data_IF_941098407288
#
_entry.id   IF_941098407288
#
_cell.length_a   1.000
_cell.length_b   1.000
_cell.length_c   1.000
_cell.angle_alpha   90.00
_cell.angle_beta   90.00
_cell.angle_gamma   90.00
#
_symmetry.space_group_name_H-M   'P 1'
#
loop_
_entity.id
_entity.type
_entity.pdbx_description
1 polymer ?
#
# COMPACT_ATOMS: atom_id res chain seq x y z
N UNK A 1 -43.43 -44.90 -29.67
CA UNK A 1 -41.89 -45.73 -28.73
C UNK A 1 -40.97 -43.96 -28.30
N UNK A 2 -41.68 -43.39 -27.69
CA UNK A 2 -40.70 -42.05 -27.61
C UNK A 2 -39.83 -42.06 -26.64
N UNK A 3 -38.30 -41.83 -27.04
CA UNK A 3 -37.40 -40.95 -26.42
C UNK A 3 -36.75 -39.83 -26.02
N UNK A 4 -37.26 -39.59 -24.64
CA UNK A 4 -37.09 -38.39 -24.25
C UNK A 4 -36.13 -37.83 -23.94
N UNK A 5 -35.66 -37.44 -24.81
CA UNK A 5 -34.09 -36.18 -24.32
C UNK A 5 -34.31 -35.08 -22.91
N UNK A 6 -33.56 -35.49 -21.77
CA UNK A 6 -33.81 -34.94 -20.90
C UNK A 6 -32.28 -33.88 -20.91
N UNK A 7 -32.68 -32.67 -21.29
CA UNK A 7 -31.89 -32.03 -21.58
C UNK A 7 -31.23 -31.41 -19.93
N UNK A 8 -30.24 -31.60 -19.70
CA UNK A 8 -29.74 -31.27 -18.19
C UNK A 8 -28.96 -29.26 -18.33
N UNK A 9 -29.87 -28.40 -18.23
CA UNK A 9 -29.27 -26.93 -18.20
C UNK A 9 -28.41 -27.16 -16.67
N UNK A 10 -26.66 -26.65 -17.33
CA UNK A 10 -25.95 -26.68 -16.27
C UNK A 10 -26.26 -25.28 -16.24
N UNK A 11 -26.31 -24.65 -14.82
CA UNK A 11 -26.89 -23.21 -14.20
C UNK A 11 -25.04 -22.90 -13.82
N UNK A 12 -24.03 -22.51 -14.62
CA UNK A 12 -22.98 -21.99 -14.10
C UNK A 12 -23.01 -21.01 -13.50
N UNK A 13 -23.11 -20.87 -11.72
CA UNK A 13 -23.13 -19.94 -11.15
C UNK A 13 -21.56 -19.54 -11.21
N UNK A 14 -21.39 -17.91 -12.24
CA UNK A 14 -20.27 -17.20 -11.92
C UNK A 14 -20.33 -16.52 -10.49
N UNK A 15 -19.70 -17.13 -9.30
CA UNK A 15 -19.00 -16.80 -8.42
C UNK A 15 -18.19 -15.45 -8.41
N UNK A 16 -18.55 -14.26 -8.81
CA UNK A 16 -17.26 -13.42 -9.17
C UNK A 16 -17.16 -12.95 -7.69
N UNK A 17 -15.91 -13.53 -7.36
CA UNK A 17 -15.36 -13.21 -6.22
C UNK A 17 -14.57 -12.01 -6.15
N UNK A 18 -15.28 -11.39 -5.52
CA UNK A 18 -14.88 -9.76 -5.02
C UNK A 18 -13.31 -10.26 -4.35
N UNK A 19 -12.58 -10.26 -4.62
CA UNK A 19 -11.18 -10.58 -3.68
C UNK A 19 -10.72 -9.61 -3.87
N UNK A 20 -10.99 -8.86 -2.26
CA UNK A 20 -9.91 -7.35 -2.49
C UNK A 20 -8.74 -7.65 -2.22
N UNK A 21 -8.55 -7.27 -3.31
CA UNK A 21 -7.00 -7.05 -3.88
C UNK A 21 -6.19 -6.05 -2.31
N UNK A 22 -5.85 -6.64 -1.23
CA UNK A 22 -4.84 -6.29 -0.51
C UNK A 22 -3.88 -5.22 -1.17
N UNK A 23 -3.61 -4.43 -1.51
CA UNK A 23 -2.32 -3.63 -1.79
C UNK A 23 -0.95 -3.58 -1.26
N UNK A 24 0.09 -4.39 -1.86
CA UNK A 24 0.95 -4.71 -1.57
C UNK A 24 1.66 -3.70 -0.58
N UNK A 25 2.42 -4.29 0.40
CA UNK A 25 2.67 -2.98 1.48
C UNK A 25 4.19 -3.44 1.55
N UNK A 26 5.08 -2.34 1.01
CA UNK A 26 6.37 -2.67 1.37
C UNK A 26 6.86 -2.23 2.86
N UNK A 27 7.12 -3.02 3.36
CA UNK A 27 7.65 -2.68 5.30
C UNK A 27 9.39 -2.97 5.53
N UNK A 28 9.96 -1.42 6.09
CA UNK A 28 10.85 -1.30 6.08
C UNK A 28 11.11 -1.40 7.45
N UNK A 29 12.08 -1.89 7.99
CA UNK A 29 12.40 -1.98 9.34
C UNK A 29 13.29 -0.65 9.48
N UNK A 30 13.36 -1.02 11.63
CA UNK A 30 14.15 0.57 11.72
C UNK A 30 15.22 1.14 10.98
N UNK A 31 16.16 0.33 11.06
CA UNK A 31 17.55 0.00 10.56
C UNK A 31 17.83 0.00 9.07
N UNK A 32 16.65 -0.19 8.15
CA UNK A 32 16.87 -0.49 6.71
C UNK A 32 17.03 1.11 6.24
N UNK A 33 17.88 1.21 5.01
CA UNK A 33 17.69 2.22 4.18
C UNK A 33 16.87 2.43 2.81
N UNK A 34 16.53 4.10 3.02
CA UNK A 34 15.15 3.96 2.40
C UNK A 34 15.76 4.73 1.17
N UNK A 35 15.78 3.71 0.04
CA UNK A 35 16.13 4.55 -1.54
C UNK A 35 15.04 5.82 -2.31
N UNK A 36 15.33 6.61 -2.46
CA UNK A 36 14.73 7.99 -2.83
C UNK A 36 13.77 7.20 -4.12
N UNK A 37 14.72 6.30 -4.89
CA UNK A 37 14.05 5.76 -6.17
C UNK A 37 13.18 4.84 -6.36
N UNK A 38 13.54 4.04 -5.14
CA UNK A 38 12.69 3.09 -4.77
C UNK A 38 11.07 3.56 -4.12
N UNK A 39 11.29 4.69 -3.05
CA UNK A 39 10.33 5.19 -3.05
C UNK A 39 9.17 5.84 -4.18
N UNK A 40 10.22 7.25 -5.27
CA UNK A 40 9.31 7.32 -6.14
C UNK A 40 8.97 6.10 -7.32
N UNK A 41 9.36 5.12 -7.64
CA UNK A 41 8.63 3.98 -8.12
C UNK A 41 7.37 3.21 -7.35
N UNK A 42 7.35 3.28 -6.11
CA UNK A 42 6.22 2.61 -5.08
C UNK A 42 5.21 3.79 -5.28
N UNK A 43 5.46 4.44 -4.91
CA UNK A 43 4.46 6.35 -4.70
C UNK A 43 4.44 6.95 -5.87
N UNK A 44 4.80 5.83 -7.08
CA UNK A 44 4.20 6.83 -8.22
C UNK A 44 2.96 6.36 -8.90
N UNK A 45 2.92 6.80 -10.14
CA UNK A 45 1.47 6.35 -10.45
C UNK A 45 1.75 4.77 -11.51
N UNK A 46 1.08 4.38 -11.23
CA UNK A 46 1.41 2.79 -12.07
C UNK A 46 1.28 3.19 -13.47
N UNK A 47 2.35 3.02 -14.00
CA UNK A 47 2.48 2.81 -15.54
C UNK A 47 2.06 1.41 -15.66
N UNK A 48 1.06 1.21 -16.21
CA UNK A 48 0.75 0.31 -16.97
C UNK A 48 1.49 -0.25 -18.51
N UNK A 49 2.25 -0.57 -18.11
CA UNK A 49 2.83 -1.13 -19.57
C UNK A 49 1.75 -2.08 -20.35
N UNK A 50 1.46 -0.53 -21.35
CA UNK A 50 0.30 -1.67 -22.47
C UNK A 50 0.42 -3.11 -22.55
N UNK A 51 -0.20 -3.95 -22.38
CA UNK A 51 -0.52 -5.42 -22.90
C UNK A 51 -0.85 -4.93 -24.46
N UNK A 52 0.14 -4.57 -24.87
CA UNK A 52 0.52 -5.09 -26.74
C UNK A 52 1.17 -5.96 -27.00
N UNK A 53 1.06 -6.59 -26.01
CA UNK A 53 1.32 -8.56 -26.05
C UNK A 53 0.51 -9.94 -26.63
N UNK A 54 -0.52 -9.42 -26.91
CA UNK A 54 -1.80 -9.84 -26.88
C UNK A 54 -2.16 -9.62 -28.00
N UNK A 55 -1.85 -9.20 -29.06
CA UNK A 55 -2.40 -9.54 -30.45
C UNK A 55 -1.64 -10.22 -31.36
N UNK A 56 0.02 -11.14 -31.25
CA UNK A 56 0.35 -11.18 -31.88
C UNK A 56 0.48 -13.09 -31.25
N UNK A 57 -0.79 -13.71 -31.01
CA UNK A 57 -0.35 -15.30 -30.52
C UNK A 57 -1.59 -15.89 -31.42
N UNK A 58 -0.67 -16.59 -32.22
CA UNK A 58 -1.43 -17.78 -33.44
C UNK A 58 -2.66 -18.35 -32.18
N UNK A 59 -3.95 -18.55 -33.06
CA UNK A 59 -4.93 -19.56 -32.22
C UNK A 59 -4.60 -20.75 -32.12
N UNK A 60 -4.46 -21.34 -30.71
CA UNK A 60 -3.83 -22.69 -30.91
C UNK A 60 -2.87 -23.96 -29.75
N UNK A 61 -3.31 -22.66 -28.27
CA UNK A 61 -2.42 -23.78 -27.42
C UNK A 61 -2.96 -22.82 -25.97
N UNK A 62 -3.96 -22.32 -25.63
CA UNK A 62 -3.84 -21.16 -25.64
C UNK A 62 -4.70 -21.10 -23.65
N UNK A 63 -4.98 -22.24 -23.60
CA UNK A 63 -5.70 -21.84 -22.07
C UNK A 63 -4.89 -22.36 -20.71
N UNK A 64 -3.68 -23.20 -20.54
CA UNK A 64 -2.94 -23.31 -19.72
C UNK A 64 -1.93 -22.41 -19.40
N UNK A 65 -1.79 -21.58 -20.51
CA UNK A 65 -0.36 -20.80 -20.71
C UNK A 65 -1.21 -19.46 -20.16
N UNK A 66 -2.47 -19.09 -20.59
CA UNK A 66 -2.63 -17.84 -19.79
C UNK A 66 -3.16 -17.77 -18.40
N UNK A 67 -3.16 -18.64 -17.75
CA UNK A 67 -3.56 -19.04 -16.47
C UNK A 67 -2.28 -18.75 -15.58
N UNK A 68 -1.29 -19.41 -15.91
CA UNK A 68 0.26 -19.56 -15.43
C UNK A 68 0.55 -17.92 -15.84
N UNK A 69 0.38 -17.30 -17.06
CA UNK A 69 0.72 -15.74 -17.08
C UNK A 69 0.05 -14.87 -16.38
N UNK A 70 -1.06 -14.78 -15.88
CA UNK A 70 -2.22 -14.07 -14.83
C UNK A 70 -1.31 -14.61 -13.36
N UNK A 71 -1.00 -15.42 -12.84
CA UNK A 71 -0.41 -16.06 -12.18
C UNK A 71 0.63 -15.41 -11.75
N UNK A 72 1.43 -15.17 -12.86
CA UNK A 72 2.66 -14.51 -12.99
C UNK A 72 2.39 -12.99 -13.14
N UNK A 73 1.79 -12.55 -13.43
CA UNK A 73 1.48 -11.27 -13.71
C UNK A 73 1.06 -10.25 -12.30
N UNK A 74 0.34 -11.29 -11.01
CA UNK A 74 -0.08 -11.33 -10.00
C UNK A 74 0.35 -11.09 -9.22
N UNK A 75 1.58 -12.17 -9.46
CA UNK A 75 3.27 -12.15 -8.26
C UNK A 75 4.03 -10.71 -8.80
N UNK A 76 3.83 -10.38 -9.69
CA UNK A 76 5.10 -9.11 -10.13
C UNK A 76 4.33 -7.37 -9.82
N UNK A 77 2.87 -7.72 -9.15
CA UNK A 77 2.53 -6.35 -8.75
C UNK A 77 3.84 -5.37 -8.08
N UNK A 78 3.81 -4.41 -8.27
CA UNK A 78 4.70 -3.37 -7.07
C UNK A 78 3.85 -3.07 -6.28
N UNK A 79 4.67 -2.92 -4.82
CA UNK A 79 4.19 -2.77 -4.00
C UNK A 79 3.35 -1.00 -3.79
N UNK A 80 2.14 -1.13 -3.54
CA UNK A 80 1.70 0.71 -3.92
C UNK A 80 1.79 1.34 -2.42
N UNK A 81 2.08 0.90 -1.26
CA UNK A 81 2.12 1.67 -0.34
C UNK A 81 3.87 1.04 0.71
N UNK A 82 4.38 2.32 1.22
CA UNK A 82 5.64 1.99 1.95
C UNK A 82 5.14 1.88 3.56
N UNK A 83 5.70 1.17 4.16
CA UNK A 83 5.46 1.25 5.65
C UNK A 83 6.64 1.62 6.63
N UNK A 84 6.87 2.21 7.33
CA UNK A 84 7.98 3.02 8.15
C UNK A 84 7.48 2.77 9.67
N UNK A 85 8.33 2.03 10.79
CA UNK A 85 8.37 1.83 12.07
C UNK A 85 9.18 3.20 12.04
N UNK A 86 8.32 4.53 12.29
CA UNK A 86 8.14 5.93 12.45
C UNK A 86 8.57 5.90 14.10
N UNK A 87 9.81 5.97 14.97
CA UNK A 87 10.01 6.15 16.09
C UNK A 87 9.36 7.32 16.45
N UNK A 88 8.62 7.88 17.47
CA UNK A 88 8.04 8.46 18.27
C UNK A 88 8.55 8.42 19.97
N UNK A 89 8.67 9.90 20.42
CA UNK A 89 8.26 10.05 21.58
C UNK A 89 7.29 9.34 22.66
N UNK A 90 7.58 8.81 24.40
CA UNK A 90 6.19 7.92 24.50
C UNK A 90 5.07 8.79 24.79
N UNK A 91 3.69 8.35 24.73
CA UNK A 91 2.48 9.25 24.20
C UNK A 91 2.46 10.37 23.57
N UNK A 92 3.34 10.43 22.75
CA UNK A 92 3.96 11.60 21.76
C UNK A 92 3.61 11.48 20.25
N UNK A 93 3.60 12.36 19.61
CA UNK A 93 3.59 12.47 17.79
C UNK A 93 4.91 13.47 17.70
N UNK A 94 5.86 13.52 18.76
CA UNK A 94 7.31 14.14 18.73
C UNK A 94 7.82 13.25 17.53
N UNK A 95 8.64 13.51 16.73
CA UNK A 95 9.45 12.56 15.40
C UNK A 95 10.38 12.35 16.08
N UNK A 96 11.48 11.30 16.78
CA UNK A 96 12.52 11.25 17.00
C UNK A 96 13.52 11.56 16.08
N UNK A 97 15.17 11.89 16.79
CA UNK A 97 15.70 11.99 15.57
C UNK A 97 16.06 10.77 14.79
N UNK A 98 16.22 9.30 15.33
CA UNK A 98 16.31 8.66 14.61
C UNK A 98 15.76 8.13 13.40
N UNK A 99 14.16 8.55 13.56
CA UNK A 99 13.32 8.37 12.58
C UNK A 99 13.57 9.20 11.25
N UNK A 100 14.54 10.91 11.26
CA UNK A 100 14.45 11.58 10.59
C UNK A 100 15.32 10.79 9.31
N UNK A 101 15.97 10.68 9.06
CA UNK A 101 17.10 10.07 7.90
C UNK A 101 16.10 9.05 7.22
N UNK A 102 14.96 8.04 7.71
CA UNK A 102 14.20 7.63 6.59
C UNK A 102 12.84 8.60 6.05
N UNK A 103 12.68 9.51 6.91
CA UNK A 103 12.24 10.57 6.57
C UNK A 103 12.21 11.32 5.47
N UNK A 104 13.46 11.78 5.68
CA UNK A 104 14.61 12.74 4.94
C UNK A 104 14.76 12.07 3.18
N UNK A 105 14.70 10.59 3.65
CA UNK A 105 15.00 10.05 2.17
C UNK A 105 13.37 9.63 1.35
N UNK A 106 12.79 9.59 2.54
CA UNK A 106 10.97 9.72 1.51
C UNK A 106 10.78 10.57 0.96
N UNK A 107 11.30 12.22 1.45
CA UNK A 107 10.80 13.46 1.08
C UNK A 107 11.42 13.33 -0.37
N UNK A 108 13.23 13.33 -0.71
CA UNK A 108 13.58 12.82 -1.25
C UNK A 108 12.74 12.11 -2.86
N UNK A 109 12.33 10.97 -2.02
CA UNK A 109 11.84 10.53 -3.38
C UNK A 109 10.22 10.90 -4.04
N UNK A 110 9.35 11.86 -3.01
CA UNK A 110 8.57 12.25 -2.93
C UNK A 110 8.43 13.55 -4.62
N UNK A 111 9.83 14.07 -3.92
CA UNK A 111 10.51 15.17 -4.73
C UNK A 111 10.45 14.89 -6.31
N UNK A 112 10.59 13.23 -6.45
CA UNK A 112 11.20 12.92 -7.80
C UNK A 112 9.24 12.57 -8.77
N UNK A 113 8.45 12.49 -7.82
CA UNK A 113 6.97 12.23 -8.42
C UNK A 113 6.98 13.09 -9.07
N UNK A 114 5.86 13.52 -10.22
CA UNK A 114 5.35 14.30 -10.64
C UNK A 114 4.82 14.86 -10.00
N UNK A 115 4.00 16.70 -9.81
CA UNK A 115 3.56 17.86 -9.61
C UNK A 115 2.48 17.13 -8.80
N UNK A 116 1.85 16.92 -9.70
CA UNK A 116 -0.01 16.34 -9.43
C UNK A 116 0.06 15.05 -8.67
N UNK A 117 1.02 14.71 -8.37
CA UNK A 117 0.88 13.11 -7.75
C UNK A 117 1.03 13.59 -6.81
N UNK A 118 -0.27 12.47 -5.61
CA UNK A 118 -0.34 13.43 -3.95
C UNK A 118 0.19 11.87 -3.27
N UNK A 119 -0.07 12.04 -2.22
CA UNK A 119 0.99 10.89 -1.06
C UNK A 119 -0.20 10.89 0.24
N UNK A 120 -0.42 10.17 0.27
CA UNK A 120 -1.32 9.79 1.70
C UNK A 120 -0.39 8.93 2.50
N UNK A 121 -0.56 10.02 4.03
CA UNK A 121 0.23 9.70 4.91
C UNK A 121 -0.81 8.85 6.31
N UNK A 122 -0.27 8.08 6.14
CA UNK A 122 -0.99 6.86 7.31
C UNK A 122 -0.61 6.41 8.91
N UNK A 123 -1.46 6.75 9.73
CA UNK A 123 -0.94 6.98 10.80
C UNK A 123 -1.28 5.42 11.30
N UNK A 124 -0.65 4.48 11.89
CA UNK A 124 -1.23 3.29 12.52
C UNK A 124 -1.22 2.90 13.99
N UNK A 125 -1.67 2.42 15.02
CA UNK A 125 -1.48 2.02 16.47
C UNK A 125 -1.30 0.86 16.34
N UNK A 126 -1.00 -0.29 17.00
CA UNK A 126 -1.27 -1.50 17.88
C UNK A 126 -2.36 -1.40 18.59
N UNK A 127 -3.48 -2.71 18.96
CA UNK A 127 -4.45 -2.43 19.97
C UNK A 127 -4.37 -2.50 20.93
N UNK A 128 -3.37 -2.21 21.57
CA UNK A 128 -3.53 -1.45 22.85
C UNK A 128 -3.83 -0.72 23.61
N UNK A 129 -4.87 -0.06 23.85
CA UNK A 129 -5.56 0.84 24.41
C UNK A 129 -7.15 0.52 23.85
N UNK A 130 -7.34 2.08 24.63
CA UNK A 130 -8.44 1.96 23.98
C UNK A 130 -8.81 2.91 21.88
N UNK A 131 -9.78 2.10 21.47
CA UNK A 131 -10.01 2.85 20.21
C UNK A 131 -9.97 4.04 19.75
N UNK A 132 -10.89 5.11 20.89
CA UNK A 132 -10.52 5.99 20.35
C UNK A 132 -9.54 7.20 20.49
N UNK A 133 -8.87 6.63 21.65
CA UNK A 133 -7.29 7.08 21.66
C UNK A 133 -6.34 6.85 21.23
N UNK A 134 -6.52 5.28 19.98
CA UNK A 134 -5.69 5.26 19.12
C UNK A 134 -5.68 5.86 17.74
N UNK A 135 -7.34 6.09 17.70
CA UNK A 135 -7.48 6.77 16.03
C UNK A 135 -6.76 8.43 16.20
N UNK A 136 -6.82 9.40 17.66
CA UNK A 136 -6.59 10.27 17.70
C UNK A 136 -5.35 10.46 17.42
N UNK A 137 -4.10 9.70 18.41
CA UNK A 137 -2.74 9.33 18.77
C UNK A 137 -2.15 8.98 16.75
N UNK A 138 -2.89 8.06 16.40
CA UNK A 138 -2.27 8.09 14.84
C UNK A 138 -2.39 8.86 13.77
N UNK A 139 -3.71 9.63 14.28
CA UNK A 139 -3.89 11.26 13.29
C UNK A 139 -2.94 12.33 13.73
N UNK A 140 -2.51 12.26 14.96
CA UNK A 140 -1.30 13.59 15.08
C UNK A 140 -0.03 12.92 14.73
N UNK A 141 0.00 11.49 14.52
CA UNK A 141 1.52 11.19 14.01
C UNK A 141 1.24 11.20 13.00
N UNK A 142 0.17 10.92 12.01
CA UNK A 142 0.54 10.88 10.96
C UNK A 142 0.44 12.62 10.26
N UNK A 143 -0.27 13.63 11.21
CA UNK A 143 0.16 15.23 10.75
C UNK A 143 1.31 15.29 11.38
N UNK A 144 2.45 15.10 12.42
CA UNK A 144 3.23 15.42 12.46
C UNK A 144 4.21 15.42 11.52
N UNK A 145 4.11 14.12 10.67
CA UNK A 145 5.43 13.74 9.58
C UNK A 145 4.79 14.69 8.20
N UNK A 146 3.40 14.81 8.23
CA UNK A 146 3.14 15.73 6.91
C UNK A 146 3.62 17.12 7.18
N UNK A 147 3.69 17.66 8.89
CA UNK A 147 4.57 18.37 9.25
C UNK A 147 5.67 18.94 9.06
N UNK A 148 6.61 18.01 9.05
CA UNK A 148 8.19 17.50 9.32
C UNK A 148 8.55 17.64 7.36
N UNK A 149 7.82 16.85 6.40
CA UNK A 149 7.85 17.21 5.17
C UNK A 149 7.44 18.61 4.84
N UNK A 150 6.35 19.24 5.13
CA UNK A 150 6.74 20.53 4.37
C UNK A 150 7.16 21.41 4.90
N UNK A 151 7.89 21.43 6.39
CA UNK A 151 8.59 22.43 7.08
C UNK A 151 9.99 22.18 6.69
N UNK A 152 10.49 20.88 6.69
CA UNK A 152 12.00 20.99 6.50
C UNK A 152 12.30 20.59 5.35
N UNK A 153 11.02 20.06 4.41
CA UNK A 153 11.22 19.50 3.20
C UNK A 153 11.23 20.41 1.88
N UNK A 154 10.39 21.61 2.35
CA UNK A 154 9.48 22.26 1.39
C UNK A 154 8.47 21.23 0.60
N UNK A 155 8.23 20.29 1.05
CA UNK A 155 6.91 19.75 0.41
C UNK A 155 5.67 20.16 -0.18
N UNK A 156 4.80 20.32 -1.05
CA UNK A 156 3.83 20.36 -1.27
C UNK A 156 2.38 20.48 -0.03
N UNK A 157 2.09 21.34 0.52
CA UNK A 157 1.16 21.05 1.65
C UNK A 157 -0.26 20.27 0.80
N UNK A 158 -0.69 20.86 -0.23
CA UNK A 158 -1.46 20.53 -1.43
C UNK A 158 -1.44 18.89 -2.11
N UNK A 159 -0.13 18.46 -1.90
CA UNK A 159 0.46 16.96 -1.91
C UNK A 159 0.00 16.13 -0.99
N UNK A 160 0.18 16.54 0.27
CA UNK A 160 0.24 15.48 1.23
C UNK A 160 -0.95 15.63 2.20
N UNK A 161 -1.95 14.46 2.20
CA UNK A 161 -3.29 14.30 3.12
C UNK A 161 -2.53 13.56 4.34
N UNK A 162 -2.86 13.58 5.92
CA UNK A 162 -2.56 13.28 7.20
C UNK A 162 -3.90 12.32 7.46
N UNK A 163 -3.37 10.93 7.42
CA UNK A 163 -4.91 10.10 8.08
C UNK A 163 -4.96 9.14 9.30
N UNK A 164 -5.35 9.44 10.04
CA UNK A 164 -5.30 8.10 11.08
C UNK A 164 -5.97 6.61 11.43
N UNK A 165 -5.55 6.28 10.75
CA UNK A 165 -6.02 4.91 10.71
C UNK A 165 -6.47 3.69 12.27
N UNK A 166 -5.71 4.56 13.31
CA UNK A 166 -5.51 3.80 14.80
C UNK A 166 -5.39 2.34 14.42
N UNK A 167 -5.91 1.28 15.15
CA UNK A 167 -5.46 -0.06 15.01
C UNK A 167 -6.52 -1.35 13.76
N UNK A 168 -7.03 -0.15 13.19
CA UNK A 168 -8.21 -1.11 12.56
C UNK A 168 -7.79 -1.68 11.30
N UNK A 169 -6.24 -1.49 10.54
CA UNK A 169 -5.54 -1.93 10.01
C UNK A 169 -4.60 -2.59 10.16
N UNK A 170 -3.86 -3.62 10.70
CA UNK A 170 -2.72 -4.53 11.58
C UNK A 170 -2.00 -4.94 10.24
N UNK A 171 -1.03 -4.98 9.92
CA UNK A 171 -0.41 -5.45 9.25
C UNK A 171 -0.51 -6.83 8.73
N UNK A 172 -0.72 -7.38 7.32
CA UNK A 172 -1.05 -8.88 7.66
C UNK A 172 -0.37 -10.07 8.43
N UNK A 173 -1.01 -10.57 8.79
CA UNK A 173 -0.19 -11.92 8.80
C UNK A 173 0.36 -11.80 10.57
N UNK A 174 0.69 -10.69 11.02
CA UNK A 174 0.87 -9.92 12.28
C UNK A 174 -0.56 -10.15 13.17
N UNK A 175 0.25 -10.16 14.67
CA UNK A 175 -0.70 -9.87 15.79
C UNK A 175 -1.00 -8.92 15.79
N UNK A 176 -2.34 -8.29 15.97
CA UNK A 176 -2.54 -6.73 16.05
C UNK A 176 -2.10 -6.06 17.54
N UNK A 177 -1.79 -6.59 18.20
CA UNK A 177 -1.38 -6.37 19.51
C UNK A 177 0.34 -6.09 19.45
N UNK A 178 0.97 -6.58 17.79
CA UNK A 178 2.40 -6.60 17.94
C UNK A 178 2.91 -5.31 17.66
N UNK A 179 4.17 -4.81 18.12
CA UNK A 179 4.47 -3.41 18.04
C UNK A 179 5.05 -2.55 16.49
N UNK A 180 5.09 -3.67 15.56
CA UNK A 180 4.76 -3.33 14.09
C UNK A 180 3.93 -2.84 13.53
N UNK A 181 2.80 -3.09 14.34
CA UNK A 181 1.75 -1.92 14.22
C UNK A 181 1.52 -0.85 14.10
N UNK A 182 2.62 -0.40 14.89
CA UNK A 182 2.89 0.77 15.42
C UNK A 182 3.94 1.64 14.47
N UNK A 183 3.17 2.17 13.20
CA UNK A 183 4.07 1.99 11.75
C UNK A 183 3.55 3.84 11.06
N UNK A 184 3.97 4.47 10.20
CA UNK A 184 3.22 5.43 9.50
C UNK A 184 3.99 4.84 7.77
N UNK A 185 2.28 4.66 7.31
CA UNK A 185 2.29 4.18 5.80
C UNK A 185 2.36 5.23 4.77
N UNK A 186 2.99 5.13 3.38
CA UNK A 186 3.12 6.14 2.65
C UNK A 186 2.17 5.60 1.63
N UNK A 187 1.26 5.77 0.96
CA UNK A 187 0.67 5.71 -0.05
C UNK A 187 0.66 6.49 -1.25
N UNK A 188 0.90 6.36 -2.53
CA UNK A 188 0.18 7.31 -3.86
C UNK A 188 -1.23 6.99 -4.01
N UNK A 189 -1.37 8.58 -4.68
CA UNK A 189 -2.67 8.92 -4.83
C UNK A 189 -3.08 9.43 -6.23
#
# INVERSE_FOLDING_TARGET
MSRRLLSIAALLLSACSLLAQAAEVKVYRGNDTVDPDEVARILGPVKMRSLRLLDQAPAGRAATSAMAAVAAVEAARPATALSLPVQFGFDSADILPSAKPQLDAIAAGIRLLPAEQRVVIEGHTDAVGAEPYNAQLSQRRAQAVRRYLVTMHGIDAGRLEAVGLGEKNPLPGRDPLAGENRRVQFRGE
#
